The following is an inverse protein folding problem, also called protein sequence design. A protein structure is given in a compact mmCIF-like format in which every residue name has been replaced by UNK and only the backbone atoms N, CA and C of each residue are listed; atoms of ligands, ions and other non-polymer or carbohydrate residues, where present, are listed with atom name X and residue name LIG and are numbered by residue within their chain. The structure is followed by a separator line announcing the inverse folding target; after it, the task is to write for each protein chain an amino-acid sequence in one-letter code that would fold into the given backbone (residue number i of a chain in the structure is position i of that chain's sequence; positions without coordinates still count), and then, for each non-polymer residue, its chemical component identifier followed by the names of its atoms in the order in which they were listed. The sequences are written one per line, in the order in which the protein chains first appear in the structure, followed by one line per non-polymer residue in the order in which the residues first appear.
data_IF_795059499135
#
_entry.id   IF_795059499135
#
_cell.length_a   1.000
_cell.length_b   1.000
_cell.length_c   1.000
_cell.angle_alpha   90.00
_cell.angle_beta   90.00
_cell.angle_gamma   90.00
#
_symmetry.space_group_name_H-M   'P 1'
#
loop_
_entity.id
_entity.type
_entity.pdbx_description
1 polymer ?
#
# COMPACT_ATOMS: atom_id res chain seq x y z
N UNK A 1 4.23 -29.58 -2.19
CA UNK A 1 5.12 -28.72 -1.93
C UNK A 1 4.15 -27.16 -1.94
N UNK A 2 3.70 -27.03 -1.12
CA UNK A 2 2.99 -25.29 -0.79
C UNK A 2 4.04 -24.84 0.24
N UNK A 3 5.54 -23.67 -0.07
CA UNK A 3 6.48 -23.37 0.28
C UNK A 3 5.31 -21.57 0.72
N UNK A 4 4.67 -21.73 1.55
CA UNK A 4 4.35 -20.33 2.38
C UNK A 4 5.07 -19.64 2.84
N UNK A 5 5.65 -18.73 1.99
CA UNK A 5 6.19 -17.45 2.00
C UNK A 5 6.04 -16.90 2.90
N UNK A 6 7.05 -16.59 3.74
CA UNK A 6 6.56 -15.94 4.98
C UNK A 6 6.88 -14.43 4.71
N UNK A 7 5.67 -13.49 4.62
CA UNK A 7 6.00 -12.14 3.86
C UNK A 7 6.69 -11.43 5.64
N UNK A 8 7.56 -11.06 5.32
CA UNK A 8 8.49 -10.05 6.24
C UNK A 8 7.75 -8.96 6.58
N UNK A 9 6.48 -8.68 7.57
CA UNK A 9 6.26 -7.32 7.74
C UNK A 9 7.14 -7.02 8.86
N UNK A 10 8.17 -5.67 8.70
CA UNK A 10 8.39 -4.90 9.10
C UNK A 10 7.80 -3.88 9.84
N UNK A 11 7.17 -4.31 10.86
CA UNK A 11 6.13 -2.98 11.80
C UNK A 11 7.14 -2.31 12.33
N UNK A 12 7.67 -0.81 11.65
CA UNK A 12 8.42 -0.16 11.96
C UNK A 12 7.46 1.03 13.52
N UNK A 13 7.05 0.72 14.45
CA UNK A 13 6.50 0.93 15.44
C UNK A 13 7.30 2.67 15.76
N UNK A 14 6.74 3.50 15.50
CA UNK A 14 6.42 5.67 15.86
C UNK A 14 5.39 6.10 15.46
N UNK A 15 4.65 5.96 16.94
CA UNK A 15 4.18 7.71 17.07
C UNK A 15 3.42 7.74 16.46
N UNK A 16 1.86 7.41 15.98
CA UNK A 16 0.71 8.36 15.14
C UNK A 16 0.43 8.66 14.06
N UNK A 17 1.40 7.67 13.62
CA UNK A 17 0.80 8.16 11.72
C UNK A 17 1.24 6.41 11.54
N UNK A 18 0.03 5.55 11.21
CA UNK A 18 0.32 4.61 10.71
C UNK A 18 0.50 4.54 9.29
N UNK A 19 1.88 4.37 8.82
CA UNK A 19 2.37 4.49 7.73
C UNK A 19 2.78 2.78 7.62
N UNK A 20 2.27 2.07 6.75
CA UNK A 20 2.65 0.96 5.98
C UNK A 20 2.73 0.63 4.54
N UNK A 21 4.19 0.59 4.44
CA UNK A 21 4.85 0.22 3.10
C UNK A 21 4.08 -1.03 3.05
N UNK A 22 3.73 -1.46 1.84
CA UNK A 22 2.96 -2.74 1.11
C UNK A 22 3.25 -3.05 -0.31
N UNK A 23 3.34 -4.08 -0.76
CA UNK A 23 4.15 -4.59 -1.92
C UNK A 23 2.26 -5.13 -2.07
N UNK A 24 1.73 -4.73 -3.33
CA UNK A 24 0.35 -4.97 -4.12
C UNK A 24 0.51 -6.21 -4.71
N UNK A 25 -0.20 -7.26 -3.85
CA UNK A 25 -0.27 -8.41 -4.50
C UNK A 25 -1.74 -8.77 -5.37
N UNK A 26 -1.68 -8.88 -6.48
CA UNK A 26 -3.31 -9.33 -7.28
C UNK A 26 -4.10 -9.00 -6.56
N UNK A 27 -4.52 -9.98 -5.66
CA UNK A 27 -5.55 -9.93 -4.11
C UNK A 27 -5.48 -8.67 -4.08
N UNK A 28 -4.75 -8.03 -3.07
CA UNK A 28 -4.91 -6.52 -2.75
C UNK A 28 -5.39 -5.34 -4.12
N UNK A 29 -4.78 -5.29 -5.20
CA UNK A 29 -5.48 -4.70 -5.81
C UNK A 29 -7.07 -5.14 -6.76
N UNK A 30 -7.47 -6.23 -6.61
CA UNK A 30 -8.48 -6.63 -6.87
C UNK A 30 -9.12 -6.27 -5.99
N UNK A 31 -9.22 -5.74 -4.20
CA UNK A 31 -9.51 -5.26 -3.43
C UNK A 31 -10.01 -3.84 -3.63
N UNK A 32 -8.82 -3.16 -4.05
CA UNK A 32 -8.48 -1.68 -4.30
C UNK A 32 -9.95 -1.07 -5.15
N UNK A 33 -9.53 -2.03 -6.44
CA UNK A 33 -10.59 -1.88 -7.52
C UNK A 33 -11.76 -1.48 -6.69
N UNK A 34 -12.47 -2.75 -6.10
CA UNK A 34 -13.65 -3.03 -5.61
C UNK A 34 -14.04 -1.87 -4.54
N UNK A 35 -13.19 -1.24 -4.23
CA UNK A 35 -13.47 -0.08 -2.73
C UNK A 35 -13.35 0.78 -3.77
N UNK A 36 -12.99 1.03 -5.43
CA UNK A 36 -12.81 2.33 -5.81
C UNK A 36 -11.38 3.37 -5.48
N UNK A 37 -10.41 2.78 -4.28
CA UNK A 37 -9.39 3.27 -3.86
C UNK A 37 -8.22 2.73 -4.59
N UNK A 38 -8.16 2.33 -5.99
CA UNK A 38 -6.87 1.94 -6.99
C UNK A 38 -6.38 3.13 -7.33
N UNK A 39 -6.21 4.02 -6.44
CA UNK A 39 -5.58 5.12 -7.26
C UNK A 39 -4.69 6.04 -6.13
N UNK A 40 -3.54 6.02 -7.04
CA UNK A 40 -2.72 7.07 -5.60
C UNK A 40 -2.90 8.31 -5.32
N UNK A 41 -3.44 8.91 -4.48
CA UNK A 41 -3.84 9.91 -4.16
C UNK A 41 -2.99 11.00 -4.29
N UNK A 42 -1.66 10.86 -4.97
CA UNK A 42 -0.68 12.42 -4.85
C UNK A 42 -0.41 12.18 -6.92
N UNK A 43 -0.34 11.24 -7.38
CA UNK A 43 -0.55 11.59 -9.09
C UNK A 43 -1.60 10.79 -10.18
N UNK A 44 -2.68 10.82 -9.01
CA UNK A 44 -4.20 9.98 -10.06
C UNK A 44 -3.61 8.86 -10.48
N UNK A 45 -2.54 8.24 -10.53
CA UNK A 45 -2.50 6.94 -11.38
C UNK A 45 -2.71 5.84 -10.62
N UNK A 46 -3.38 4.86 -11.75
CA UNK A 46 -3.91 3.67 -10.73
C UNK A 46 -2.85 2.85 -10.25
N UNK A 47 -2.33 2.15 -9.02
CA UNK A 47 -2.03 1.40 -8.19
C UNK A 47 -2.14 0.27 -8.85
N UNK A 48 -0.83 -0.89 -9.57
CA UNK A 48 -0.82 -1.74 -10.14
C UNK A 48 -0.57 -3.22 -9.69
N UNK A 49 -0.34 -4.46 -9.80
CA UNK A 49 0.04 -5.31 -9.26
C UNK A 49 1.45 -5.64 -9.34
N UNK A 50 2.58 -5.63 -8.04
CA UNK A 50 3.90 -5.50 -8.01
C UNK A 50 4.16 -3.98 -7.47
N UNK A 51 3.03 -3.46 -7.45
CA UNK A 51 4.31 -1.75 -7.20
C UNK A 51 3.76 -1.91 -5.84
N UNK A 52 4.87 -1.07 -4.85
CA UNK A 52 4.79 -0.77 -4.42
C UNK A 52 4.11 0.49 -3.14
N UNK A 53 3.73 0.62 -2.51
CA UNK A 53 2.50 1.39 -1.95
C UNK A 53 2.57 1.80 -0.75
N UNK A 54 2.97 3.04 -0.08
CA UNK A 54 2.27 3.38 1.16
C UNK A 54 1.20 3.72 0.89
N UNK A 55 0.17 2.64 2.86
CA UNK A 55 -0.44 3.23 2.86
C UNK A 55 -0.59 3.42 4.25
N UNK A 56 -1.49 5.32 4.30
CA UNK A 56 -1.62 5.79 5.18
C UNK A 56 -3.15 5.88 6.17
N UNK A 57 -2.98 5.98 7.57
CA UNK A 57 -4.38 5.85 8.48
C UNK A 57 -4.94 4.49 7.83
N UNK A 58 -6.10 4.76 8.86
CA UNK A 58 -7.00 3.63 9.44
C UNK A 58 -8.34 3.95 8.37
N UNK A 59 -8.89 4.93 8.24
CA UNK A 59 -10.30 5.24 7.67
C UNK A 59 -10.51 6.54 6.92
N UNK A 60 -10.94 7.26 6.16
CA UNK A 60 -10.17 5.91 4.63
C UNK A 60 -8.76 5.75 4.68
N UNK A 61 -8.53 4.70 4.41
CA UNK A 61 -7.48 4.65 3.89
C UNK A 61 -6.66 4.88 2.94
N UNK A 62 -5.56 6.04 2.83
CA UNK A 62 -4.76 6.72 1.58
C UNK A 62 -3.60 5.58 1.16
N UNK A 63 -3.58 5.66 -0.11
CA UNK A 63 -2.36 4.95 -0.81
C UNK A 63 -1.72 6.25 -1.68
N UNK A 64 -0.23 5.95 -1.66
CA UNK A 64 0.48 6.74 -2.21
C UNK A 64 1.60 5.89 -3.15
N UNK A 65 2.02 5.90 -4.37
CA UNK A 65 3.67 5.21 -4.92
C UNK A 65 4.56 5.86 -4.31
N UNK A 66 5.60 4.83 -3.97
CA UNK A 66 6.60 4.91 -2.80
C UNK A 66 7.54 6.09 -3.56
N UNK A 67 7.44 6.40 -4.78
CA UNK A 67 7.99 7.65 -5.74
C UNK A 67 7.34 9.23 -4.95
N UNK A 68 6.23 9.28 -4.91
CA UNK A 68 5.12 10.11 -5.19
C UNK A 68 5.00 10.42 -3.57
N UNK A 69 5.56 9.58 -2.22
CA UNK A 69 5.68 9.95 -1.24
C UNK A 69 6.70 10.89 -0.93
N UNK A 70 7.31 12.25 -1.43
CA UNK A 70 8.65 12.83 -1.24
C UNK A 70 7.88 12.95 0.52
N UNK A 71 8.82 12.87 1.52
CA UNK A 71 8.60 13.69 2.96
C UNK A 71 9.58 14.44 2.86
N UNK A 72 9.44 15.52 1.99
CA UNK A 72 10.19 16.61 1.95
C UNK A 72 10.14 17.86 1.46
#
# INVERSE_FOLDING_TARGET
MVLRKLISCTTIFGSDFHMMQIRLEPRDVARLSSLGNNVCRKCTMKLMEGDVVIRIGARPPKYYHKGCFKVY
#
